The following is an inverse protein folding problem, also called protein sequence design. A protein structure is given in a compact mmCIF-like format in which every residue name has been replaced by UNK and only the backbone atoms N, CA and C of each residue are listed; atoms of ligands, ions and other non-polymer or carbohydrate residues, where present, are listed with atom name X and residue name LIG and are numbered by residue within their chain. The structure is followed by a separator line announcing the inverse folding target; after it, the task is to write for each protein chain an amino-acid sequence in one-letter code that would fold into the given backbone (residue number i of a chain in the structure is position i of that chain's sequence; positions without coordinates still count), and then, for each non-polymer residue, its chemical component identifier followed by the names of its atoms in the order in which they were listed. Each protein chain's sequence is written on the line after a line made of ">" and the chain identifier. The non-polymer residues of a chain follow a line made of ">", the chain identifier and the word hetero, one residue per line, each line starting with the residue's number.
data_IF_887860021591
#
_entry.id   IF_887860021591
#
_cell.length_a   1.000
_cell.length_b   1.000
_cell.length_c   1.000
_cell.angle_alpha   90.00
_cell.angle_beta   90.00
_cell.angle_gamma   90.00
#
_symmetry.space_group_name_H-M   'P 1'
#
loop_
_entity.id
_entity.type
_entity.pdbx_description
1 polymer ?
#
# COMPACT_ATOMS: atom_id res chain seq x y z
N UNK A 1 -71.55 13.90 -25.22
CA UNK A 1 -71.31 14.69 -24.19
C UNK A 1 -71.24 16.04 -24.37
N UNK A 2 -71.61 17.00 -24.13
CA UNK A 2 -71.49 18.94 -24.49
C UNK A 2 -70.26 19.12 -23.90
N UNK A 3 -68.93 19.14 -24.87
CA UNK A 3 -68.33 19.82 -24.87
C UNK A 3 -67.81 21.26 -24.43
N UNK A 4 -67.76 21.57 -23.13
CA UNK A 4 -68.14 22.95 -22.46
C UNK A 4 -66.80 23.53 -22.44
N UNK A 5 -66.08 24.62 -23.17
CA UNK A 5 -65.00 25.09 -23.60
C UNK A 5 -64.61 25.29 -21.91
N UNK A 6 -63.01 26.02 -21.70
CA UNK A 6 -61.87 25.97 -20.71
C UNK A 6 -62.70 26.96 -20.51
N UNK A 7 -63.18 28.40 -20.98
CA UNK A 7 -63.64 29.89 -20.80
C UNK A 7 -64.93 29.89 -20.16
N UNK A 8 -65.66 29.06 -20.95
CA UNK A 8 -67.10 28.59 -19.97
C UNK A 8 -67.29 27.98 -18.93
N UNK A 9 -65.99 27.34 -18.40
CA UNK A 9 -66.06 26.35 -17.56
C UNK A 9 -65.24 27.63 -16.31
N UNK A 10 -64.65 28.41 -16.54
CA UNK A 10 -63.74 29.20 -15.76
C UNK A 10 -64.73 30.67 -15.64
N UNK A 11 -65.39 31.07 -16.17
CA UNK A 11 -66.48 32.00 -15.85
C UNK A 11 -67.71 31.79 -15.54
N UNK A 12 -68.58 30.50 -15.73
CA UNK A 12 -69.68 30.13 -15.01
C UNK A 12 -69.00 29.78 -13.17
N UNK A 13 -67.89 29.59 -12.86
CA UNK A 13 -67.27 29.52 -11.56
C UNK A 13 -66.90 30.85 -11.24
N UNK A 14 -66.61 31.60 -11.55
CA UNK A 14 -66.46 33.16 -11.23
C UNK A 14 -67.44 33.71 -10.60
N UNK A 15 -68.34 33.92 -11.85
CA UNK A 15 -69.81 34.62 -12.07
C UNK A 15 -70.90 33.73 -10.24
N UNK A 16 -70.04 32.50 -10.33
CA UNK A 16 -71.17 31.62 -8.91
C UNK A 16 -70.75 32.04 -7.81
N UNK A 17 -69.28 32.55 -7.97
CA UNK A 17 -68.13 33.23 -6.64
C UNK A 17 -69.83 34.53 -5.94
N UNK A 18 -69.60 35.17 -7.13
CA UNK A 18 -70.37 36.60 -6.90
C UNK A 18 -71.46 36.50 -6.42
N UNK A 19 -72.58 35.86 -6.93
CA UNK A 19 -73.97 35.19 -6.55
C UNK A 19 -74.26 34.57 -5.46
N UNK A 20 -73.14 33.95 -4.33
CA UNK A 20 -73.17 32.84 -3.43
C UNK A 20 -73.16 31.99 -3.47
N UNK A 21 -73.16 30.90 -2.20
CA UNK A 21 -73.21 29.53 -2.40
C UNK A 21 -74.94 28.86 -2.43
N UNK A 22 -75.87 29.84 -1.79
CA UNK A 22 -77.14 28.99 -1.95
C UNK A 22 -77.41 29.16 -3.62
N UNK A 23 -77.06 29.79 -4.36
CA UNK A 23 -78.48 30.19 -5.48
C UNK A 23 -77.16 29.00 -6.63
N UNK A 24 -76.14 28.21 -6.48
CA UNK A 24 -75.86 27.77 -7.71
C UNK A 24 -76.55 26.58 -8.39
N UNK A 25 -77.22 25.98 -7.97
CA UNK A 25 -78.49 25.09 -8.68
C UNK A 25 -78.90 26.08 -9.47
N UNK A 26 -79.23 27.12 -8.72
CA UNK A 26 -80.52 28.03 -10.04
C UNK A 26 -79.60 28.44 -11.05
N UNK A 27 -78.26 29.04 -10.83
CA UNK A 27 -77.19 29.81 -11.81
C UNK A 27 -76.99 29.01 -13.07
N UNK A 28 -76.47 27.87 -12.47
CA UNK A 28 -76.32 26.64 -13.28
C UNK A 28 -77.27 25.85 -14.32
N UNK A 29 -78.58 26.64 -13.71
CA UNK A 29 -79.74 26.25 -14.60
C UNK A 29 -80.04 27.20 -15.62
N UNK A 30 -79.52 28.76 -15.57
CA UNK A 30 -79.61 29.79 -16.18
C UNK A 30 -78.67 29.61 -17.49
N UNK A 31 -77.51 28.97 -16.78
CA UNK A 31 -76.61 29.15 -17.91
C UNK A 31 -76.60 27.88 -18.72
N UNK A 32 -77.59 27.35 -18.53
CA UNK A 32 -78.30 26.02 -19.52
C UNK A 32 -77.02 24.82 -19.62
N UNK A 33 -76.48 24.98 -18.22
CA UNK A 33 -75.81 23.77 -17.45
C UNK A 33 -75.82 22.87 -16.27
N UNK A 34 -75.61 21.53 -16.44
CA UNK A 34 -75.75 20.72 -15.11
C UNK A 34 -75.17 21.58 -13.94
N UNK A 35 -76.38 21.72 -13.26
CA UNK A 35 -74.97 22.11 -11.80
C UNK A 35 -74.15 21.52 -11.36
N UNK A 36 -73.72 20.06 -11.13
CA UNK A 36 -72.72 19.83 -11.07
C UNK A 36 -71.81 19.49 -11.40
N UNK A 37 -71.55 20.16 -12.99
CA UNK A 37 -70.63 20.72 -13.87
C UNK A 37 -70.64 21.93 -13.26
N UNK A 38 -70.80 22.94 -12.53
CA UNK A 38 -70.53 23.87 -12.21
C UNK A 38 -69.77 23.99 -10.81
N UNK A 39 -70.27 23.43 -9.96
CA UNK A 39 -69.76 22.82 -8.66
C UNK A 39 -68.15 22.11 -8.82
N UNK A 40 -68.14 21.08 -9.85
CA UNK A 40 -66.72 20.38 -10.35
C UNK A 40 -65.69 21.65 -10.24
N UNK A 41 -66.65 22.36 -11.50
CA UNK A 41 -65.51 23.68 -11.84
C UNK A 41 -65.06 24.71 -11.17
N UNK A 42 -65.64 25.19 -9.92
CA UNK A 42 -65.39 25.98 -8.67
C UNK A 42 -64.24 25.38 -7.95
N UNK A 43 -64.64 23.75 -7.74
CA UNK A 43 -63.32 23.21 -7.16
C UNK A 43 -61.93 23.29 -7.99
N UNK A 44 -62.12 23.18 -8.92
CA UNK A 44 -61.06 22.34 -9.89
C UNK A 44 -60.09 24.51 -9.74
N UNK A 45 -60.85 25.23 -10.13
CA UNK A 45 -60.83 26.42 -10.35
C UNK A 45 -60.22 27.19 -8.97
N UNK A 46 -60.43 26.69 -8.37
CA UNK A 46 -59.65 27.20 -6.37
C UNK A 46 -58.61 26.31 -6.70
N UNK A 47 -58.56 24.90 -7.03
CA UNK A 47 -57.49 24.33 -6.80
C UNK A 47 -55.46 24.31 -7.09
N UNK A 48 -56.14 24.52 -8.64
CA UNK A 48 -54.75 24.94 -9.79
C UNK A 48 -55.18 26.51 -10.04
N UNK A 49 -56.21 27.33 -9.88
CA UNK A 49 -56.01 27.91 -10.25
C UNK A 49 -56.62 27.61 -11.41
N UNK A 50 -56.25 28.40 -12.64
CA UNK A 50 -56.31 27.96 -14.15
C UNK A 50 -55.99 27.11 -14.67
N UNK A 51 -55.16 26.46 -13.53
CA UNK A 51 -54.49 25.22 -14.02
C UNK A 51 -55.66 23.62 -14.39
N UNK A 52 -56.99 24.06 -14.05
CA UNK A 52 -58.17 23.24 -13.54
C UNK A 52 -58.86 22.27 -14.47
N UNK A 53 -58.59 23.37 -15.68
CA UNK A 53 -59.33 22.37 -16.82
C UNK A 53 -58.88 22.12 -17.76
N UNK A 54 -57.65 21.30 -17.80
CA UNK A 54 -56.77 20.37 -19.11
C UNK A 54 -58.11 19.38 -19.32
N UNK A 55 -58.08 19.17 -20.68
CA UNK A 55 -58.53 18.26 -21.32
C UNK A 55 -58.22 16.73 -21.53
N UNK A 56 -57.29 16.73 -22.52
CA UNK A 56 -56.58 15.29 -22.50
C UNK A 56 -55.39 15.82 -22.10
N UNK A 57 -54.15 15.20 -21.07
CA UNK A 57 -53.11 16.07 -20.91
C UNK A 57 -52.47 16.07 -19.38
N UNK A 58 -51.33 16.66 -19.22
CA UNK A 58 -50.46 16.36 -18.26
C UNK A 58 -50.90 17.64 -17.29
N UNK A 59 -50.85 17.19 -16.00
CA UNK A 59 -51.16 18.24 -14.71
C UNK A 59 -50.71 19.81 -15.00
N UNK A 60 -51.86 20.93 -15.47
CA UNK A 60 -51.34 22.07 -14.80
C UNK A 60 -51.33 22.86 -13.63
N UNK A 61 -49.54 22.02 -13.37
CA UNK A 61 -48.75 23.06 -12.24
C UNK A 61 -48.88 24.26 -11.92
N UNK A 62 -49.03 25.08 -11.04
CA UNK A 62 -48.50 26.58 -10.88
C UNK A 62 -47.56 26.65 -11.06
N UNK A 63 -46.87 28.09 -11.87
CA UNK A 63 -45.30 28.31 -11.99
C UNK A 63 -44.26 27.66 -11.04
N UNK A 64 -44.47 27.93 -9.81
CA UNK A 64 -43.98 27.51 -8.91
C UNK A 64 -44.04 25.79 -8.75
N UNK A 65 -44.82 25.54 -8.66
CA UNK A 65 -44.81 23.98 -8.70
C UNK A 65 -43.97 23.46 -9.69
N UNK A 66 -44.36 23.98 -10.95
CA UNK A 66 -43.34 23.45 -11.88
C UNK A 66 -41.54 23.44 -11.60
N UNK A 67 -41.32 24.60 -11.10
CA UNK A 67 -39.91 25.35 -10.92
C UNK A 67 -39.47 24.41 -9.94
N UNK A 68 -40.36 24.21 -8.45
CA UNK A 68 -40.08 23.12 -7.50
C UNK A 68 -39.82 21.56 -7.89
N UNK A 69 -41.09 21.31 -8.78
CA UNK A 69 -40.54 20.16 -9.01
C UNK A 69 -39.69 19.59 -9.86
N UNK A 70 -39.22 20.70 -10.87
CA UNK A 70 -38.18 20.66 -11.12
C UNK A 70 -36.45 20.91 -10.79
N UNK A 71 -36.83 21.35 -9.91
CA UNK A 71 -35.85 21.78 -8.93
C UNK A 71 -35.10 20.36 -7.91
N UNK A 72 -36.68 20.24 -7.48
CA UNK A 72 -36.58 18.84 -7.12
C UNK A 72 -35.92 17.64 -7.65
N UNK A 73 -35.94 17.15 -9.29
CA UNK A 73 -35.86 17.03 -9.91
C UNK A 73 -34.24 16.77 -10.20
N UNK A 74 -33.26 18.22 -10.57
CA UNK A 74 -32.24 18.57 -10.37
C UNK A 74 -31.46 18.04 -9.17
N UNK A 75 -31.82 18.14 -8.17
CA UNK A 75 -30.95 18.01 -6.81
C UNK A 75 -30.98 16.12 -6.58
N UNK A 76 -32.40 15.85 -6.68
CA UNK A 76 -31.98 14.40 -6.96
C UNK A 76 -31.30 13.72 -7.88
N UNK A 77 -30.96 13.83 -9.05
CA UNK A 77 -30.21 13.98 -10.44
C UNK A 77 -28.59 14.18 -9.75
N UNK A 78 -28.29 15.31 -9.64
CA UNK A 78 -27.80 15.51 -8.93
C UNK A 78 -26.47 14.94 -7.97
N UNK A 79 -27.21 14.46 -6.55
CA UNK A 79 -27.09 13.67 -5.83
C UNK A 79 -27.01 12.37 -6.19
N UNK A 80 -27.49 11.49 -7.06
CA UNK A 80 -27.46 10.53 -7.80
C UNK A 80 -26.08 10.80 -8.74
N UNK A 81 -26.02 11.61 -8.88
CA UNK A 81 -24.21 11.82 -9.79
C UNK A 81 -23.35 11.96 -9.06
N UNK A 82 -22.89 12.88 -7.69
CA UNK A 82 -22.23 12.31 -7.06
C UNK A 82 -21.86 11.23 -6.42
N UNK A 83 -22.98 10.54 -5.82
CA UNK A 83 -22.84 9.29 -5.14
C UNK A 83 -22.08 8.11 -5.87
N UNK A 84 -22.28 8.25 -7.52
CA UNK A 84 -21.63 7.22 -8.88
C UNK A 84 -20.21 7.74 -8.67
N UNK A 85 -19.96 9.01 -8.87
CA UNK A 85 -18.58 9.40 -8.75
C UNK A 85 -18.22 9.17 -7.34
N UNK A 86 -18.50 9.54 -6.22
CA UNK A 86 -18.03 9.12 -5.07
C UNK A 86 -17.47 7.46 -4.94
N UNK A 87 -18.18 6.76 -5.16
CA UNK A 87 -18.40 5.37 -5.19
C UNK A 87 -17.27 5.05 -6.80
N UNK A 88 -17.64 5.53 -8.02
CA UNK A 88 -17.12 4.83 -9.48
C UNK A 88 -15.77 5.18 -9.78
N UNK A 89 -14.99 6.71 -9.13
CA UNK A 89 -14.07 7.01 -10.10
C UNK A 89 -12.80 6.04 -10.17
N UNK A 90 -12.71 5.54 -8.73
CA UNK A 90 -11.90 4.93 -8.45
C UNK A 90 -11.37 3.69 -9.31
N UNK A 91 -12.65 3.27 -9.87
CA UNK A 91 -12.74 2.23 -10.75
C UNK A 91 -12.09 2.67 -11.79
N UNK A 92 -12.36 3.99 -12.40
CA UNK A 92 -12.01 3.88 -13.73
C UNK A 92 -10.60 4.33 -14.22
N UNK A 93 -10.12 4.77 -13.31
CA UNK A 93 -8.85 5.03 -13.16
C UNK A 93 -7.38 3.41 -13.33
N UNK A 94 -8.16 2.76 -12.19
CA UNK A 94 -7.91 1.32 -12.44
C UNK A 94 -8.33 0.54 -13.58
N UNK A 95 -8.66 0.83 -14.94
CA UNK A 95 -8.82 0.56 -15.85
C UNK A 95 -10.18 -0.07 -16.07
N UNK A 96 -10.01 -0.34 -17.25
CA UNK A 96 -11.23 -1.10 -17.94
C UNK A 96 -12.20 -2.06 -17.61
N UNK A 97 -11.39 -3.07 -16.97
CA UNK A 97 -11.71 -4.20 -16.24
C UNK A 97 -12.90 -4.10 -15.02
N UNK A 98 -11.62 -3.21 -13.83
CA UNK A 98 -12.17 -2.58 -13.01
C UNK A 98 -13.94 -1.44 -13.07
N UNK A 99 -13.73 -0.99 -14.13
CA UNK A 99 -14.69 -0.01 -14.69
C UNK A 99 -15.96 -1.12 -15.04
N UNK A 100 -15.84 -2.18 -15.58
CA UNK A 100 -17.02 -3.00 -15.36
C UNK A 100 -17.67 -3.50 -14.51
N UNK A 101 -16.74 -4.00 -13.93
CA UNK A 101 -16.96 -4.74 -12.76
C UNK A 101 -17.71 -3.65 -11.56
N UNK A 102 -17.37 -1.98 -11.47
CA UNK A 102 -18.19 -1.64 -10.80
C UNK A 102 -19.48 -1.36 -11.20
N UNK A 103 -19.89 -1.05 -12.58
CA UNK A 103 -20.96 -0.96 -13.34
C UNK A 103 -21.93 -2.45 -13.29
N UNK A 104 -21.43 -3.81 -13.19
CA UNK A 104 -22.13 -4.72 -12.91
C UNK A 104 -22.41 -4.84 -11.31
N UNK A 105 -21.91 -4.38 -10.55
CA UNK A 105 -21.83 -4.61 -8.92
C UNK A 105 -23.18 -3.39 -8.81
N UNK A 106 -23.49 -2.48 -9.68
CA UNK A 106 -23.92 -1.27 -9.07
C UNK A 106 -25.45 -1.12 -10.19
N UNK A 107 -25.60 -1.90 -10.82
CA UNK A 107 -26.95 -1.89 -11.92
C UNK A 107 -27.68 -2.28 -11.44
N UNK A 108 -28.02 -2.86 -10.31
CA UNK A 108 -29.91 -2.87 -9.90
C UNK A 108 -29.63 -0.99 -8.72
N UNK A 109 -28.77 -0.78 -8.56
CA UNK A 109 -29.32 0.57 -7.71
C UNK A 109 -29.31 2.51 -8.68
N UNK A 110 -28.04 1.65 -9.80
CA UNK A 110 -28.33 2.86 -10.17
C UNK A 110 -28.39 2.35 -11.99
N UNK A 111 -29.16 2.98 -12.90
CA UNK A 111 -29.19 2.72 -14.67
C UNK A 111 -27.78 2.79 -15.23
N UNK A 112 -27.59 1.62 -15.44
CA UNK A 112 -26.29 1.64 -17.04
C UNK A 112 -26.14 2.38 -17.70
N UNK A 113 -27.10 3.63 -18.23
CA UNK A 113 -26.89 4.42 -18.61
C UNK A 113 -26.46 5.36 -17.59
N UNK A 114 -27.32 5.91 -17.12
CA UNK A 114 -26.33 7.07 -15.59
C UNK A 114 -25.38 6.57 -15.33
N UNK A 115 -24.76 5.79 -15.12
CA UNK A 115 -23.65 4.78 -14.81
C UNK A 115 -22.04 5.58 -15.97
N UNK A 116 -22.69 4.98 -16.76
CA UNK A 116 -22.07 5.50 -18.12
C UNK A 116 -21.95 7.30 -18.33
N UNK A 117 -22.68 7.80 -18.67
CA UNK A 117 -22.72 8.95 -18.50
C UNK A 117 -21.56 9.73 -17.41
N UNK A 118 -22.46 9.79 -16.44
CA UNK A 118 -21.49 10.47 -15.07
C UNK A 118 -19.72 9.84 -15.22
N UNK A 119 -19.61 8.48 -15.15
CA UNK A 119 -17.90 7.95 -15.50
C UNK A 119 -17.47 8.08 -16.85
N UNK A 120 -18.06 8.89 -17.33
CA UNK A 120 -17.57 8.91 -19.12
C UNK A 120 -17.29 7.93 -19.87
N UNK A 121 -17.81 6.92 -19.55
CA UNK A 121 -17.49 5.58 -19.90
C UNK A 121 -18.90 5.46 -21.60
N UNK A 122 -17.89 4.87 -22.97
CA UNK A 122 -19.47 4.44 -23.62
C UNK A 122 -20.20 3.01 -23.06
N UNK A 123 -21.16 3.72 -23.58
CA UNK A 123 -21.99 2.36 -23.24
C UNK A 123 -22.35 1.43 -23.90
N UNK A 124 -21.61 1.56 -25.43
CA UNK A 124 -21.40 0.74 -26.26
C UNK A 124 -20.42 -0.30 -26.37
N UNK A 125 -19.13 0.41 -25.71
CA UNK A 125 -17.82 -0.33 -25.10
C UNK A 125 -18.17 -1.12 -24.05
N UNK A 126 -19.35 -0.97 -23.26
CA UNK A 126 -19.41 -1.95 -22.35
C UNK A 126 -20.36 -3.33 -22.51
N UNK A 127 -21.34 -3.18 -23.11
CA UNK A 127 -22.50 -3.77 -23.81
C UNK A 127 -21.60 -4.94 -24.53
N UNK A 128 -20.46 -4.54 -25.74
CA UNK A 128 -19.37 -5.25 -26.37
C UNK A 128 -18.11 -5.63 -25.66
N UNK A 129 -18.13 -5.44 -24.35
CA UNK A 129 -16.91 -6.22 -23.32
C UNK A 129 -17.57 -6.81 -22.55
N UNK A 130 -19.10 -7.04 -22.27
CA UNK A 130 -20.20 -7.58 -21.43
C UNK A 130 -20.38 -8.83 -22.21
N UNK A 131 -19.98 -8.92 -23.50
CA UNK A 131 -20.24 -10.16 -24.15
C UNK A 131 -18.91 -10.63 -24.72
N UNK A 132 -17.89 -10.12 -24.71
CA UNK A 132 -16.65 -11.04 -24.75
C UNK A 132 -16.31 -11.62 -23.72
N UNK A 133 -15.33 -12.72 -23.51
CA UNK A 133 -14.50 -13.19 -22.75
C UNK A 133 -13.03 -12.54 -22.34
N UNK A 134 -12.68 -12.56 -21.26
CA UNK A 134 -11.59 -12.34 -20.89
C UNK A 134 -10.57 -12.37 -22.22
N UNK A 135 -9.81 -11.60 -23.25
CA UNK A 135 -8.82 -11.98 -23.60
C UNK A 135 -7.68 -12.29 -23.39
N UNK A 136 -6.72 -13.39 -24.45
CA UNK A 136 -5.84 -14.34 -23.40
C UNK A 136 -4.63 -13.10 -22.82
N UNK A 137 -4.57 -11.56 -23.53
CA UNK A 137 -3.45 -10.88 -22.90
C UNK A 137 -4.11 -10.50 -20.85
N UNK A 138 -5.39 -10.15 -21.20
CA UNK A 138 -5.74 -10.04 -19.99
C UNK A 138 -5.84 -11.09 -19.07
N UNK A 139 -6.27 -12.45 -19.43
CA UNK A 139 -5.92 -13.59 -18.65
C UNK A 139 -4.27 -13.32 -18.43
N UNK A 140 -3.44 -13.41 -19.03
CA UNK A 140 -2.25 -13.32 -18.60
C UNK A 140 -1.62 -12.61 -18.02
N UNK A 141 -2.26 -10.74 -18.07
CA UNK A 141 -2.15 -10.02 -16.54
C UNK A 141 -2.66 -10.94 -15.06
N UNK A 142 -3.78 -11.12 -15.23
CA UNK A 142 -4.21 -11.36 -13.90
C UNK A 142 -3.77 -12.39 -13.41
N UNK A 143 -3.33 -13.53 -14.32
CA UNK A 143 -2.37 -14.43 -13.67
C UNK A 143 -0.66 -14.08 -12.90
N UNK A 144 -0.16 -13.35 -13.73
CA UNK A 144 0.95 -12.30 -13.45
C UNK A 144 0.53 -11.66 -12.05
N UNK A 145 -0.50 -10.42 -11.93
CA UNK A 145 -0.89 -10.01 -10.60
C UNK A 145 -1.28 -11.05 -9.22
N UNK A 146 -1.78 -12.08 -9.99
CA UNK A 146 -1.89 -13.48 -8.98
C UNK A 146 -0.26 -13.68 -8.39
N UNK A 147 0.38 -13.96 -9.14
CA UNK A 147 1.92 -14.64 -9.14
C UNK A 147 2.78 -13.16 -8.25
N UNK A 148 2.66 -12.47 -8.44
CA UNK A 148 3.36 -10.62 -7.88
C UNK A 148 2.88 -10.76 -6.31
N UNK A 149 1.08 -10.94 -6.43
CA UNK A 149 0.50 -10.71 -5.15
C UNK A 149 0.65 -12.13 -4.26
N UNK A 150 1.33 -13.61 -4.50
CA UNK A 150 1.38 -14.58 -4.20
C UNK A 150 3.14 -14.80 -3.48
N UNK A 151 3.94 -14.34 -4.26
CA UNK A 151 5.45 -13.55 -3.90
C UNK A 151 5.68 -12.46 -2.95
N UNK A 152 4.91 -11.22 -2.89
CA UNK A 152 4.69 -10.55 -1.91
C UNK A 152 4.05 -11.05 -0.62
N UNK A 153 3.37 -11.84 -0.71
CA UNK A 153 2.70 -12.78 0.81
C UNK A 153 3.87 -13.75 1.30
N UNK A 154 4.68 -14.75 0.22
CA UNK A 154 5.32 -15.79 0.45
C UNK A 154 6.47 -14.82 1.39
N UNK A 155 7.22 -13.71 1.02
CA UNK A 155 7.99 -12.83 1.22
C UNK A 155 7.86 -11.74 2.80
N UNK A 156 6.54 -12.55 3.29
CA UNK A 156 5.76 -11.71 4.40
C UNK A 156 6.08 -10.07 3.82
N UNK A 157 5.73 -9.60 2.82
CA UNK A 157 5.40 -8.15 2.64
C UNK A 157 7.22 -7.31 2.63
N UNK A 158 7.79 -7.66 2.51
CA UNK A 158 9.38 -7.82 2.57
C UNK A 158 10.11 -7.45 1.14
N UNK A 159 9.14 -7.69 0.18
CA UNK A 159 10.62 -7.49 -0.69
C UNK A 159 8.67 -6.12 -1.84
N UNK A 160 10.53 -5.90 -2.20
CA UNK A 160 9.62 -4.50 -3.47
C UNK A 160 9.23 -5.46 -4.77
N UNK A 161 9.52 -4.12 -5.62
CA UNK A 161 9.18 -4.23 -7.36
C UNK A 161 10.19 -5.24 -8.28
N UNK A 162 11.80 -5.02 -7.66
CA UNK A 162 12.83 -5.67 -7.85
C UNK A 162 13.31 -6.70 -7.24
N UNK A 163 13.22 -7.05 -6.42
CA UNK A 163 13.02 -8.41 -5.88
C UNK A 163 11.76 -9.17 -6.13
N UNK A 164 10.77 -8.78 -6.24
CA UNK A 164 9.82 -9.86 -7.34
C UNK A 164 10.13 -10.22 -8.67
N UNK A 165 10.52 -9.09 -9.02
CA UNK A 165 10.79 -9.22 -10.70
C UNK A 165 12.05 -10.71 -10.70
N UNK A 166 12.70 -10.59 -9.96
CA UNK A 166 13.68 -11.69 -9.44
C UNK A 166 13.22 -13.02 -9.21
N UNK A 167 12.21 -12.78 -8.04
CA UNK A 167 11.51 -14.37 -7.80
C UNK A 167 10.65 -14.78 -9.16
N UNK A 168 9.77 -13.72 -9.92
CA UNK A 168 8.99 -14.07 -10.99
C UNK A 168 9.86 -14.84 -12.23
N UNK A 169 11.51 -14.27 -12.54
CA UNK A 169 12.43 -14.13 -13.87
C UNK A 169 12.69 -15.94 -13.23
N UNK A 170 13.27 -16.78 -11.84
CA UNK A 170 12.94 -17.10 -11.49
C UNK A 170 12.17 -18.83 -11.13
N UNK A 171 10.68 -17.88 -11.25
CA UNK A 171 9.47 -18.98 -12.23
C UNK A 171 9.41 -18.97 -13.16
N UNK A 172 10.49 -18.37 -14.36
CA UNK A 172 10.34 -18.16 -15.83
C UNK A 172 9.26 -17.51 -16.36
N UNK A 173 9.14 -16.24 -15.51
CA UNK A 173 8.69 -15.04 -16.00
C UNK A 173 9.10 -13.64 -16.14
N UNK A 174 9.78 -13.35 -17.44
CA UNK A 174 10.48 -12.00 -17.02
C UNK A 174 9.47 -11.24 -17.37
N UNK A 175 9.38 -9.62 -16.32
CA UNK A 175 9.17 -8.51 -16.51
C UNK A 175 9.67 -7.47 -15.74
N UNK A 176 9.76 -6.60 -16.13
CA UNK A 176 10.53 -5.04 -15.69
C UNK A 176 9.98 -5.06 -14.66
N UNK A 177 10.70 -4.67 -13.58
CA UNK A 177 10.22 -3.69 -12.26
C UNK A 177 9.58 -2.61 -12.25
N UNK A 178 9.73 -1.81 -13.40
CA UNK A 178 8.70 -0.86 -13.19
C UNK A 178 7.43 -0.98 -13.73
N UNK A 179 6.93 -2.23 -14.37
CA UNK A 179 5.43 -2.66 -15.23
C UNK A 179 5.40 -3.49 -13.65
N UNK A 180 6.28 -4.35 -13.04
CA UNK A 180 5.71 -4.70 -11.88
C UNK A 180 4.96 -3.84 -10.31
N UNK A 181 5.88 -2.47 -10.39
CA UNK A 181 5.56 -1.60 -9.54
C UNK A 181 3.99 -1.55 -9.80
N UNK A 182 3.80 -1.03 -11.19
CA UNK A 182 2.74 -0.28 -11.37
C UNK A 182 1.26 -1.29 -11.19
N UNK A 183 1.81 -2.65 -11.52
CA UNK A 183 0.63 -3.64 -10.45
C UNK A 183 0.79 -4.10 -9.29
N UNK A 184 1.53 -3.57 -8.82
CA UNK A 184 1.85 -3.75 -7.00
C UNK A 184 1.28 -2.19 -6.64
N UNK A 185 1.58 -1.49 -6.94
CA UNK A 185 0.28 0.04 -6.93
C UNK A 185 -1.41 -0.15 -7.44
N UNK A 186 -1.68 -0.67 -8.40
CA UNK A 186 -2.80 -0.89 -8.58
C UNK A 186 -3.23 -1.72 -8.06
N UNK A 187 -3.18 -3.11 -7.12
CA UNK A 187 -3.16 -3.99 -5.92
C UNK A 187 -3.13 -3.53 -4.85
N UNK A 188 -3.01 -2.23 -4.47
CA UNK A 188 -2.68 -1.58 -2.80
C UNK A 188 -1.28 -2.68 -2.52
N UNK A 189 -0.51 -2.96 -2.96
CA UNK A 189 0.39 -4.14 -2.30
C UNK A 189 1.48 -2.90 -2.46
N UNK A 190 2.23 -2.80 -0.45
CA UNK A 190 3.10 -1.63 0.00
C UNK A 190 4.22 -2.66 0.59
N UNK A 191 5.09 -2.34 0.37
CA UNK A 191 6.13 -3.31 1.10
C UNK A 191 6.45 -2.53 2.48
N UNK A 192 6.45 -2.95 3.71
CA UNK A 192 6.68 -2.53 5.12
C UNK A 192 7.80 -1.42 4.48
N UNK A 193 7.74 0.02 5.51
CA UNK A 193 8.66 1.22 5.06
C UNK A 193 9.34 1.15 6.45
N UNK A 194 10.36 2.35 6.61
CA UNK A 194 10.90 2.44 7.50
C UNK A 194 10.75 4.29 7.94
N UNK A 195 10.32 4.12 9.49
CA UNK A 195 10.62 4.78 10.26
C UNK A 195 11.43 5.98 10.58
N UNK A 196 11.66 7.00 9.76
CA UNK A 196 13.13 8.28 10.12
C UNK A 196 13.42 7.67 11.26
N UNK A 197 14.95 7.75 11.19
CA UNK A 197 16.03 7.55 12.01
C UNK A 197 16.35 9.13 12.68
N UNK A 198 16.30 8.95 14.27
CA UNK A 198 17.27 9.84 14.56
C UNK A 198 18.77 9.72 15.32
N UNK A 199 19.54 10.16 14.93
CA UNK A 199 20.82 10.02 15.51
C UNK A 199 20.79 10.31 16.79
N UNK A 200 21.62 8.72 17.41
CA UNK A 200 22.05 8.97 19.07
C UNK A 200 23.33 8.21 19.40
N UNK A 201 24.40 8.86 19.26
CA UNK A 201 25.37 8.27 19.84
C UNK A 201 26.62 9.43 19.96
N UNK A 202 26.91 10.10 20.63
CA UNK A 202 28.57 10.62 20.81
C UNK A 202 29.55 9.88 21.42
N UNK A 203 30.63 10.09 20.16
CA UNK A 203 31.85 9.04 20.40
C UNK A 203 33.15 9.32 20.77
N UNK A 204 33.06 10.33 22.19
CA UNK A 204 34.20 10.77 22.66
C UNK A 204 34.60 10.08 24.11
N UNK A 205 35.24 9.47 23.72
CA UNK A 205 36.02 8.38 25.05
C UNK A 205 37.56 7.89 24.71
N UNK A 206 38.51 8.07 25.61
CA UNK A 206 40.04 7.94 25.32
C UNK A 206 40.32 6.43 25.87
N UNK A 207 39.59 5.58 24.42
CA UNK A 207 39.98 3.92 24.32
C UNK A 207 41.16 3.72 23.02
N UNK A 208 41.58 2.36 23.30
CA UNK A 208 42.24 1.49 22.33
C UNK A 208 41.56 1.57 20.48
N UNK A 209 41.95 2.81 19.83
CA UNK A 209 41.28 3.24 18.86
C UNK A 209 42.62 2.81 17.41
N UNK A 210 42.12 1.77 16.66
CA UNK A 210 42.85 1.18 15.84
C UNK A 210 42.47 2.87 14.08
N UNK A 211 43.67 2.74 13.15
CA UNK A 211 43.32 3.51 12.15
C UNK A 211 42.43 2.61 11.25
N UNK A 212 41.70 3.72 10.32
CA UNK A 212 40.46 3.21 9.35
C UNK A 212 41.73 2.55 8.56
N UNK A 213 41.36 1.10 8.00
CA UNK A 213 42.10 0.18 7.16
C UNK A 213 41.00 0.10 5.79
N UNK A 214 40.12 -0.33 6.24
CA UNK A 214 38.91 -0.59 5.54
C UNK A 214 38.98 0.46 4.17
N UNK A 215 38.72 1.54 4.81
CA UNK A 215 38.39 2.49 3.73
C UNK A 215 37.55 2.20 2.82
N UNK A 216 36.51 1.92 3.31
CA UNK A 216 35.20 1.80 2.43
C UNK A 216 35.20 0.71 1.13
N UNK A 217 35.99 0.31 1.33
CA UNK A 217 36.41 -1.18 0.25
C UNK A 217 35.42 -2.06 0.42
N UNK A 218 33.91 -1.94 0.88
CA UNK A 218 33.26 -3.24 0.66
C UNK A 218 33.24 -4.29 -0.22
N UNK A 219 33.46 -4.12 -1.37
CA UNK A 219 33.67 -5.48 -2.29
C UNK A 219 35.32 -6.12 -2.00
N UNK A 220 35.08 -7.58 -1.70
CA UNK A 220 36.53 -8.28 -1.42
C UNK A 220 35.95 -9.50 -2.52
N UNK A 221 37.20 -9.85 -3.21
CA UNK A 221 37.54 -11.38 -3.79
C UNK A 221 37.23 -12.59 -3.31
N UNK A 222 37.17 -12.83 -2.03
CA UNK A 222 36.98 -13.95 -1.23
C UNK A 222 36.92 -13.55 -0.32
N UNK A 223 36.05 -14.95 0.42
CA UNK A 223 35.94 -15.17 2.13
C UNK A 223 36.77 -14.65 2.82
N UNK A 224 36.61 -14.58 3.61
CA UNK A 224 37.38 -14.06 5.04
C UNK A 224 38.30 -12.88 5.09
N UNK A 225 38.43 -12.36 4.02
CA UNK A 225 39.03 -10.88 3.18
C UNK A 225 38.89 -10.00 4.55
N UNK A 226 37.27 -9.30 4.78
CA UNK A 226 37.01 -8.54 5.51
C UNK A 226 35.66 -8.79 6.30
N UNK A 227 35.96 -8.76 7.40
CA UNK A 227 34.67 -8.79 8.15
C UNK A 227 34.20 -7.30 9.21
N UNK A 228 33.21 -6.92 8.84
CA UNK A 228 32.23 -5.89 9.50
C UNK A 228 31.88 -6.28 10.73
N UNK A 229 31.50 -5.28 11.71
CA UNK A 229 30.72 -5.76 12.93
C UNK A 229 30.39 -4.55 13.22
N UNK A 230 29.28 -4.37 13.99
CA UNK A 230 28.49 -3.54 14.63
C UNK A 230 27.35 -4.31 15.26
N UNK A 231 26.98 -2.86 16.91
CA UNK A 231 26.46 -3.38 17.67
C UNK A 231 24.66 -2.26 17.62
N UNK A 232 23.63 -3.34 17.76
CA UNK A 232 22.17 -2.40 17.61
C UNK A 232 21.25 -2.65 19.19
N UNK A 233 20.67 -2.12 19.64
CA UNK A 233 19.81 -2.09 20.65
C UNK A 233 18.57 -2.08 20.18
N UNK A 234 17.65 -3.19 20.58
CA UNK A 234 16.50 -3.33 20.42
C UNK A 234 15.73 -3.64 21.57
N UNK A 235 14.51 -2.74 21.55
CA UNK A 235 13.77 -2.56 22.58
C UNK A 235 12.59 -3.56 22.73
N UNK A 236 12.59 -4.18 23.83
CA UNK A 236 11.85 -5.27 24.46
C UNK A 236 10.25 -4.28 25.29
N UNK A 237 9.39 -5.48 25.62
CA UNK A 237 8.34 -4.97 27.01
C UNK A 237 9.07 -4.53 28.32
N UNK A 238 10.54 -5.08 28.39
CA UNK A 238 11.21 -4.90 29.47
C UNK A 238 12.62 -4.64 29.72
N UNK A 239 13.17 -3.08 28.88
CA UNK A 239 13.85 -2.90 29.05
C UNK A 239 14.91 -3.15 27.16
N UNK A 240 16.06 -3.02 27.46
CA UNK A 240 16.69 -3.62 25.58
C UNK A 240 17.33 -4.75 25.94
N UNK A 241 17.30 -5.28 24.51
CA UNK A 241 18.37 -6.11 24.36
C UNK A 241 19.33 -6.11 23.42
N UNK A 242 20.69 -5.99 23.32
CA UNK A 242 21.40 -5.67 22.44
C UNK A 242 21.82 -6.61 21.28
N UNK A 243 21.97 -6.71 20.49
CA UNK A 243 22.49 -7.20 18.92
C UNK A 243 23.88 -6.94 18.57
N UNK A 244 24.27 -7.85 18.75
CA UNK A 244 25.63 -7.33 17.66
C UNK A 244 26.08 -8.58 16.30
N UNK A 245 26.48 -7.94 15.86
CA UNK A 245 26.33 -8.78 14.58
C UNK A 245 28.10 -8.86 14.05
N UNK A 246 28.66 -10.04 13.10
CA UNK A 246 29.85 -10.07 12.03
C UNK A 246 29.52 -10.43 11.09
N UNK A 247 29.38 -9.41 10.25
CA UNK A 247 28.97 -9.59 8.62
C UNK A 247 30.76 -10.45 7.97
N UNK A 248 30.65 -11.04 7.25
CA UNK A 248 31.76 -11.52 6.13
C UNK A 248 30.75 -10.60 4.65
N UNK A 249 31.78 -9.38 4.08
CA UNK A 249 31.77 -8.39 2.93
C UNK A 249 31.87 -9.32 2.04
N UNK A 250 32.45 -10.14 1.60
CA UNK A 250 32.21 -11.30 0.87
C UNK A 250 30.57 -11.46 0.21
N UNK A 251 30.07 -12.33 0.68
CA UNK A 251 28.91 -12.46 0.18
C UNK A 251 27.56 -12.45 0.98
N UNK A 252 28.44 -10.94 2.33
CA UNK A 252 27.07 -10.81 3.07
C UNK A 252 26.65 -11.65 4.10
N UNK A 253 26.78 -12.53 4.48
CA UNK A 253 26.39 -13.63 5.45
C UNK A 253 27.10 -13.00 6.76
N UNK A 254 25.99 -12.83 7.83
CA UNK A 254 25.94 -12.68 9.41
C UNK A 254 26.72 -13.67 9.69
N UNK A 255 27.72 -14.05 9.49
CA UNK A 255 28.86 -15.48 9.98
C UNK A 255 28.66 -15.52 11.34
N UNK A 256 28.59 -14.73 12.83
CA UNK A 256 28.45 -14.42 13.44
C UNK A 256 27.67 -13.19 14.23
N UNK A 257 26.73 -13.91 15.31
CA UNK A 257 25.88 -12.74 16.33
C UNK A 257 25.68 -13.11 17.49
N UNK A 258 25.01 -12.32 18.47
CA UNK A 258 24.66 -12.40 19.54
C UNK A 258 23.46 -11.64 20.30
N UNK A 259 22.81 -12.07 21.00
CA UNK A 259 22.02 -11.09 21.45
C UNK A 259 22.57 -10.84 23.47
N UNK A 260 22.78 -10.13 23.82
CA UNK A 260 22.96 -9.93 25.28
C UNK A 260 22.12 -8.73 25.89
N UNK A 261 21.82 -9.19 26.97
CA UNK A 261 20.70 -8.62 28.17
C UNK A 261 21.57 -6.97 28.63
N UNK A 262 23.14 -7.12 28.46
CA UNK A 262 24.17 -5.89 28.81
C UNK A 262 24.81 -5.64 27.93
N UNK A 263 25.68 -4.05 27.80
CA UNK A 263 26.43 -4.28 26.54
C UNK A 263 28.12 -4.18 27.04
N UNK A 264 27.93 -5.24 28.03
CA UNK A 264 29.59 -5.73 28.18
C UNK A 264 30.18 -6.41 26.80
N UNK A 265 31.36 -5.69 26.59
CA UNK A 265 32.64 -6.66 25.56
C UNK A 265 32.45 -8.62 25.60
N UNK A 266 32.06 -8.63 26.79
CA UNK A 266 32.23 -10.64 27.26
C UNK A 266 30.70 -10.55 26.96
N UNK A 267 29.78 -9.85 26.73
CA UNK A 267 28.16 -10.60 26.87
C UNK A 267 28.16 -10.20 24.96
N UNK A 268 28.76 -9.54 24.50
CA UNK A 268 28.21 -8.89 23.38
C UNK A 268 29.67 -9.24 22.18
N UNK A 269 30.41 -8.85 22.03
CA UNK A 269 31.37 -8.74 20.81
C UNK A 269 32.38 -9.95 21.22
N UNK A 270 32.39 -10.44 22.20
CA UNK A 270 33.32 -12.00 22.12
C UNK A 270 32.64 -12.89 21.49
N UNK A 271 31.38 -13.40 22.22
CA UNK A 271 30.47 -14.45 21.93
C UNK A 271 29.97 -14.28 20.33
N UNK A 272 29.74 -12.87 19.85
CA UNK A 272 29.37 -13.16 18.60
C UNK A 272 30.97 -13.36 17.45
N UNK A 273 31.92 -12.95 18.05
CA UNK A 273 33.29 -13.34 17.44
C UNK A 273 33.83 -14.82 17.47
N UNK A 274 33.48 -15.84 18.66
CA UNK A 274 33.77 -17.27 18.61
C UNK A 274 32.59 -17.66 18.05
N UNK A 275 31.48 -16.78 17.52
CA UNK A 275 30.59 -18.02 16.47
C UNK A 275 31.19 -17.57 15.06
N UNK A 276 31.50 -16.70 14.93
CA UNK A 276 32.29 -16.12 13.39
C UNK A 276 33.26 -17.09 13.08
N UNK A 277 34.27 -17.14 14.21
CA UNK A 277 35.31 -18.00 13.94
C UNK A 277 35.18 -19.17 13.41
N UNK A 278 34.46 -19.89 13.80
CA UNK A 278 33.74 -21.38 14.00
C UNK A 278 32.18 -21.44 12.53
N UNK A 279 32.31 -20.75 11.83
CA UNK A 279 31.45 -20.81 10.67
C UNK A 279 32.18 -20.03 9.73
N UNK A 280 33.29 -19.32 9.68
CA UNK A 280 34.24 -19.14 8.56
C UNK A 280 35.34 -19.22 9.39
N UNK A 281 36.17 -20.36 8.68
CA UNK A 281 37.89 -20.41 9.00
C UNK A 281 38.07 -19.06 8.16
N UNK A 282 39.50 -18.81 9.03
CA UNK A 282 40.66 -17.84 8.73
C UNK A 282 41.92 -18.30 8.20
N UNK A 283 41.85 -18.60 6.78
CA UNK A 283 43.28 -19.22 6.38
C UNK A 283 44.26 -17.87 6.02
N UNK A 284 44.05 -16.72 5.76
CA UNK A 284 44.96 -15.28 5.38
C UNK A 284 44.49 -14.15 6.28
N UNK A 285 45.25 -12.94 5.69
CA UNK A 285 45.28 -12.01 6.23
C UNK A 285 43.26 -11.71 6.19
N UNK A 286 43.30 -11.16 7.49
CA UNK A 286 41.62 -10.74 7.56
C UNK A 286 41.23 -9.43 8.25
N UNK A 287 41.06 -8.85 7.56
CA UNK A 287 40.46 -7.17 8.36
C UNK A 287 39.19 -7.22 8.88
N UNK A 288 39.27 -7.35 10.20
CA UNK A 288 38.31 -7.19 11.28
C UNK A 288 37.89 -5.11 11.41
N UNK A 289 36.81 -5.20 11.18
CA UNK A 289 36.09 -3.64 10.59
C UNK A 289 35.05 -3.24 11.74
N UNK A 290 35.04 -2.40 12.95
CA UNK A 290 34.14 -2.19 13.68
C UNK A 290 33.94 -0.66 14.14
N UNK A 291 32.70 -0.28 14.37
CA UNK A 291 33.14 1.33 14.96
C UNK A 291 34.07 1.76 15.97
N UNK A 292 34.11 2.95 16.61
CA UNK A 292 34.83 3.36 17.69
C UNK A 292 34.56 2.94 19.41
N UNK A 293 33.36 1.98 19.20
CA UNK A 293 32.84 1.63 20.55
C UNK A 293 33.41 1.05 21.49
N UNK A 294 33.46 1.49 23.11
CA UNK A 294 33.98 0.71 23.93
C UNK A 294 33.99 -0.55 24.10
N UNK A 295 33.28 -0.88 23.46
CA UNK A 295 33.14 -2.64 23.31
C UNK A 295 34.08 -3.40 22.42
N UNK A 296 34.48 -2.53 21.54
CA UNK A 296 35.48 -2.94 20.47
C UNK A 296 36.96 -2.34 20.81
N UNK A 297 36.54 -1.40 21.41
CA UNK A 297 38.15 -1.03 22.28
C UNK A 297 38.52 -1.57 23.48
N UNK A 298 37.79 -2.41 23.53
CA UNK A 298 38.08 -2.89 25.05
C UNK A 298 39.72 -4.03 25.12
N UNK A 299 40.38 -3.61 26.06
CA UNK A 299 41.62 -4.64 26.18
C UNK A 299 41.32 -6.16 25.82
N UNK A 300 40.11 -6.84 26.53
CA UNK A 300 39.90 -7.91 26.14
C UNK A 300 39.48 -8.53 25.15
N UNK A 301 38.64 -7.66 24.22
CA UNK A 301 38.32 -7.86 22.83
C UNK A 301 39.57 -7.70 22.00
N UNK A 302 40.35 -6.76 22.27
CA UNK A 302 41.60 -6.33 21.43
C UNK A 302 42.71 -7.69 21.82
N UNK A 303 43.02 -7.82 22.61
CA UNK A 303 43.97 -9.10 22.95
C UNK A 303 43.21 -10.74 22.78
N UNK A 304 42.24 -10.52 22.36
CA UNK A 304 41.33 -11.92 21.88
C UNK A 304 42.12 -11.62 19.65
N UNK A 305 41.48 -10.49 19.54
CA UNK A 305 41.67 -10.06 18.30
C UNK A 305 43.36 -10.38 17.70
N UNK A 306 44.19 -9.79 18.56
CA UNK A 306 45.36 -9.73 18.14
C UNK A 306 46.26 -10.91 18.40
N UNK A 307 45.52 -11.87 19.32
CA UNK A 307 46.10 -13.64 19.38
C UNK A 307 45.63 -14.55 18.16
N UNK A 308 45.52 -13.55 16.95
CA UNK A 308 45.19 -14.46 15.57
C UNK A 308 46.02 -13.47 14.95
N UNK A 309 47.24 -14.40 14.31
CA UNK A 309 48.53 -14.16 13.48
C UNK A 309 48.00 -13.37 12.60
N UNK A 310 46.90 -13.54 11.76
CA UNK A 310 46.36 -13.02 11.06
C UNK A 310 45.31 -11.90 10.93
N UNK A 311 44.95 -11.02 11.63
CA UNK A 311 44.51 -10.41 12.14
C UNK A 311 45.06 -8.94 11.95
N UNK A 312 44.01 -7.87 10.99
CA UNK A 312 44.15 -6.42 10.85
C UNK A 312 43.08 -5.75 11.65
N UNK A 313 43.17 -5.05 12.81
CA UNK A 313 41.75 -4.05 13.56
C UNK A 313 41.89 -2.92 12.26
N UNK A 314 40.65 -2.69 12.19
CA UNK A 314 40.31 -1.31 11.68
C UNK A 314 39.13 -0.59 12.32
N UNK A 315 38.82 0.46 12.22
CA UNK A 315 38.09 0.97 12.99
C UNK A 315 37.68 2.42 12.23
N UNK A 316 36.06 2.86 12.31
CA UNK A 316 35.98 3.85 11.62
C UNK A 316 36.75 5.03 11.69
N UNK A 317 36.69 5.91 10.92
CA UNK A 317 36.77 7.87 11.27
C UNK A 317 36.27 8.26 12.33
N UNK A 318 36.80 9.23 12.81
CA UNK A 318 35.52 9.93 14.36
C UNK A 318 34.53 10.55 13.31
N UNK A 319 33.88 10.41 14.05
CA UNK A 319 32.14 10.80 13.43
C UNK A 319 31.39 10.62 12.12
N UNK A 320 32.99 9.66 11.47
CA UNK A 320 32.14 8.40 10.17
C UNK A 320 31.47 7.91 10.38
N UNK A 321 30.15 7.85 10.10
CA UNK A 321 29.18 6.83 9.80
C UNK A 321 28.71 5.98 8.57
N UNK A 322 29.87 6.27 7.51
CA UNK A 322 29.81 5.85 6.32
C UNK A 322 30.80 4.88 6.10
N UNK A 323 31.68 4.69 7.02
CA UNK A 323 33.03 3.85 6.82
C UNK A 323 32.25 2.38 7.38
N UNK A 324 31.37 2.12 7.91
CA UNK A 324 30.60 1.03 8.21
C UNK A 324 29.49 0.67 8.21
N UNK A 325 29.01 1.59 6.42
CA UNK A 325 27.73 1.56 6.10
C UNK A 325 26.94 0.08 5.74
N UNK A 326 27.80 -0.79 5.14
CA UNK A 326 27.55 -2.03 5.25
C UNK A 326 26.27 -2.64 6.26
N UNK A 327 26.85 -2.69 7.53
CA UNK A 327 26.33 -3.30 8.52
C UNK A 327 25.14 -2.09 9.23
N UNK A 328 25.32 -0.41 8.99
CA UNK A 328 23.94 -0.34 9.43
C UNK A 328 23.04 -0.34 8.19
N UNK A 329 23.52 -0.54 7.19
CA UNK A 329 22.10 -1.64 6.07
C UNK A 329 21.96 -2.10 6.22
N UNK A 330 22.36 -3.20 6.86
CA UNK A 330 21.78 -4.72 7.23
C UNK A 330 21.16 -4.08 8.53
N UNK A 331 21.34 -3.37 9.28
CA UNK A 331 20.64 -2.72 10.89
C UNK A 331 18.71 -1.75 10.14
N UNK A 332 19.37 -1.48 9.25
CA UNK A 332 18.43 -0.34 8.57
C UNK A 332 17.11 -1.26 8.20
N UNK A 333 17.84 -2.51 7.41
CA UNK A 333 16.50 -3.04 6.90
C UNK A 333 16.10 -4.11 8.10
N UNK A 334 17.26 -5.06 9.30
CA UNK A 334 16.59 -5.76 10.12
C UNK A 334 15.36 -4.88 10.98
N UNK A 335 15.67 -3.81 11.44
CA UNK A 335 14.87 -2.67 12.11
C UNK A 335 13.41 -2.15 11.53
N UNK A 336 13.53 -2.28 9.93
CA UNK A 336 12.34 -2.27 8.83
C UNK A 336 11.52 -3.53 9.08
N UNK A 337 12.30 -4.24 8.65
CA UNK A 337 11.65 -5.71 8.46
C UNK A 337 11.14 -6.86 9.65
N UNK A 338 12.01 -6.19 10.80
CA UNK A 338 11.65 -6.96 12.01
C UNK A 338 10.67 -6.12 13.10
N UNK A 339 11.57 -5.57 13.78
CA UNK A 339 11.41 -4.19 14.54
C UNK A 339 10.21 -3.84 14.66
N UNK A 340 9.95 -2.81 13.62
CA UNK A 340 9.30 -1.93 13.14
C UNK A 340 7.59 -2.22 13.44
N UNK A 341 7.70 -3.84 12.78
CA UNK A 341 6.64 -4.65 12.52
C UNK A 341 6.16 -5.56 14.24
N UNK A 342 6.55 -5.54 15.05
CA UNK A 342 7.13 -6.26 15.72
C UNK A 342 7.14 -5.33 17.07
N UNK A 343 5.38 -5.06 17.47
CA UNK A 343 5.82 -4.00 18.88
C UNK A 343 5.80 -4.40 19.88
N UNK A 344 6.99 -4.18 20.63
CA UNK A 344 7.75 -4.32 22.30
C UNK A 344 7.26 -6.19 22.40
N UNK A 345 7.99 -7.11 22.17
CA UNK A 345 7.99 -8.40 22.47
C UNK A 345 8.62 -8.63 23.81
N UNK A 346 8.24 -9.62 24.71
CA UNK A 346 9.20 -10.09 25.55
C UNK A 346 11.11 -10.42 25.22
N UNK A 347 12.10 -10.79 25.83
CA UNK A 347 12.70 -10.68 25.33
C UNK A 347 13.10 -12.17 24.72
N UNK A 348 12.33 -13.49 25.80
CA UNK A 348 12.07 -14.78 25.00
C UNK A 348 11.54 -15.11 23.85
N UNK A 349 10.67 -13.81 23.17
CA UNK A 349 10.21 -14.49 22.05
C UNK A 349 10.82 -13.47 21.14
N UNK A 350 11.37 -12.07 21.30
CA UNK A 350 12.42 -11.47 20.73
C UNK A 350 13.76 -12.50 20.32
N UNK A 351 14.63 -12.71 20.98
CA UNK A 351 15.69 -14.27 20.82
C UNK A 351 15.33 -14.87 19.71
N UNK A 352 13.99 -15.46 20.08
CA UNK A 352 13.68 -16.04 18.58
C UNK A 352 13.13 -15.58 17.47
N UNK A 353 12.52 -14.60 17.41
CA UNK A 353 12.55 -13.58 16.05
C UNK A 353 13.50 -13.08 15.35
N UNK A 354 14.55 -12.97 16.20
CA UNK A 354 16.45 -11.97 15.94
C UNK A 354 16.87 -13.79 15.38
N UNK A 355 16.78 -14.71 15.99
CA UNK A 355 17.25 -15.89 15.17
C UNK A 355 16.56 -16.42 13.80
N UNK A 356 15.18 -16.20 13.72
CA UNK A 356 14.73 -16.59 12.57
C UNK A 356 14.78 -15.41 11.25
N UNK A 357 15.24 -14.55 11.87
CA UNK A 357 15.49 -13.31 11.41
C UNK A 357 16.92 -13.45 10.49
N UNK A 358 17.90 -14.13 11.11
CA UNK A 358 19.51 -13.68 10.88
C UNK A 358 19.63 -15.58 10.19
N UNK A 359 18.89 -16.24 10.61
CA UNK A 359 19.43 -17.58 10.45
C UNK A 359 18.60 -18.10 8.88
N UNK A 360 17.44 -18.09 9.42
CA UNK A 360 16.07 -18.44 8.36
C UNK A 360 16.04 -17.56 7.00
N UNK A 361 15.86 -16.00 7.40
CA UNK A 361 14.96 -15.28 6.46
C UNK A 361 16.62 -14.71 5.38
N UNK A 362 17.63 -13.83 6.82
CA UNK A 362 18.60 -12.69 6.04
C UNK A 362 19.59 -14.12 5.35
N UNK A 363 19.83 -15.22 5.92
CA UNK A 363 21.03 -15.79 5.59
C UNK A 363 20.84 -16.92 4.49
N UNK A 364 19.26 -17.33 4.51
CA UNK A 364 19.17 -18.54 3.64
C UNK A 364 18.37 -17.36 2.05
N UNK A 365 17.26 -16.87 2.66
CA UNK A 365 16.22 -16.84 1.96
C UNK A 365 16.15 -14.99 0.97
N UNK A 366 16.64 -14.27 1.73
CA UNK A 366 16.82 -13.07 1.40
C UNK A 366 17.72 -12.56 -0.03
N UNK A 367 17.51 -11.83 -1.40
CA UNK A 367 18.11 -11.45 -1.85
C UNK A 367 18.61 -10.01 -1.97
N UNK A 368 19.84 -10.32 -2.16
CA UNK A 368 20.95 -8.94 -1.67
C UNK A 368 21.31 -8.71 -2.77
N UNK A 369 21.06 -6.39 -3.04
CA UNK A 369 21.49 -5.66 -4.21
C UNK A 369 22.84 -5.76 -4.59
N UNK A 370 23.57 -5.90 -3.35
CA UNK A 370 25.05 -6.61 -3.57
C UNK A 370 25.94 -7.51 -4.20
N UNK A 371 25.05 -8.26 -4.17
CA UNK A 371 25.60 -9.69 -4.92
C UNK A 371 24.44 -9.84 -5.96
N UNK A 372 23.98 -8.77 -6.73
CA UNK A 372 23.09 -8.94 -8.32
C UNK A 372 22.27 -9.45 -7.99
N UNK A 373 21.17 -9.28 -6.89
CA UNK A 373 19.39 -9.95 -6.20
C UNK A 373 19.96 -11.49 -5.95
N UNK A 374 20.93 -11.77 -6.26
CA UNK A 374 20.93 -12.93 -5.23
C UNK A 374 20.87 -13.50 -4.06
N UNK A 375 20.64 -14.55 -3.72
CA UNK A 375 20.65 -15.49 -2.36
C UNK A 375 22.26 -15.68 -2.14
N UNK A 376 22.85 -15.84 -0.77
CA UNK A 376 23.93 -15.98 -0.26
C UNK A 376 24.28 -17.19 -1.36
N UNK A 377 22.85 -17.92 -0.65
CA UNK A 377 24.21 -19.59 -1.34
C UNK A 377 23.89 -19.59 -2.58
N UNK A 378 22.46 -18.79 -3.76
CA UNK A 378 22.84 -18.70 -4.96
C UNK A 378 24.31 -18.26 -5.51
N UNK A 379 24.78 -17.09 -4.76
CA UNK A 379 25.97 -16.64 -5.17
C UNK A 379 26.95 -17.42 -4.67
N UNK A 380 27.01 -17.94 -3.18
CA UNK A 380 28.03 -18.84 -2.91
C UNK A 380 28.32 -19.88 -4.38
N UNK A 381 27.16 -20.93 -4.45
CA UNK A 381 27.25 -21.51 -5.71
C UNK A 381 28.03 -21.28 -6.55
N UNK A 382 27.45 -20.31 -7.32
CA UNK A 382 28.01 -19.70 -8.41
C UNK A 382 29.66 -19.14 -8.56
N UNK A 383 30.32 -19.15 -7.63
CA UNK A 383 31.45 -18.84 -6.93
C UNK A 383 32.18 -20.21 -6.70
N UNK A 384 31.65 -21.32 -6.07
CA UNK A 384 32.13 -22.48 -6.07
C UNK A 384 32.37 -22.96 -7.60
N UNK A 385 31.54 -23.24 -8.32
CA UNK A 385 31.24 -23.84 -9.29
C UNK A 385 32.21 -23.09 -10.61
N UNK A 386 32.25 -21.68 -10.55
CA UNK A 386 32.84 -21.05 -11.71
C UNK A 386 34.12 -20.54 -11.32
N UNK A 387 34.29 -20.19 -10.05
CA UNK A 387 35.67 -19.93 -9.34
C UNK A 387 36.76 -20.67 -8.29
N UNK A 388 35.76 -22.03 -8.30
CA UNK A 388 36.42 -22.99 -7.19
C UNK A 388 36.63 -22.15 -5.80
N UNK A 389 35.75 -21.29 -5.06
CA UNK A 389 36.10 -20.78 -3.79
C UNK A 389 35.67 -21.02 -2.85
N UNK A 390 36.44 -22.08 -1.65
CA UNK A 390 36.04 -22.70 -0.52
C UNK A 390 35.22 -21.51 0.51
N UNK A 391 34.16 -21.67 1.43
CA UNK A 391 33.85 -20.51 1.88
C UNK A 391 33.61 -21.26 3.34
#
# INVERSE_FOLDING_TARGET
>A
MMKYDRTFKENAVKLSYERGKKQIASFARELGIAPDSLYTWRKDFEKFGTGSFCGSGHLKLTTEQAIIANLEKKVKDSELTLEILKRGSKYVTQGKVMTKKFIESNKSEFSVTKICAVLQVSRATYYLRKKRELSATEIRINLLKEQITAIFYEFKQKYGAEKIAKELEKRGFKMSSSRIHVYMKTLGLRRKTKRKFKATTDSIHNHYVSKNVLNREFTVSEPAKAWVSDITYIQTMRGFLYLTIIMDLFDRKIIGWNLSDTMSTKATTLPAWEMAVKNRKITKELIFHSDRGSQYANKIFTDKLDSYKFMRRSMNRRQDHYDNSVSESFFGSFKKELINGNKLLPRKQMRTEVYEYIENWYNKKRRHSSLGYKTIEEFENINKSLYGVVF
#
